data_IF_497181726951
#
_entry.id   IF_497181726951
#
_cell.length_a   1.000
_cell.length_b   1.000
_cell.length_c   1.000
_cell.angle_alpha   90.00
_cell.angle_beta   90.00
_cell.angle_gamma   90.00
#
_symmetry.space_group_name_H-M   'P 1'
#
loop_
_entity.id
_entity.type
_entity.pdbx_description
1 polymer ?
#
# COMPACT_ATOMS: atom_id res chain seq x y z
N UNK A 1 24.13 25.22 -2.90
CA UNK A 1 23.87 23.81 -2.74
C UNK A 1 22.76 23.38 -3.41
N UNK A 2 22.38 22.81 -4.54
CA UNK A 2 21.22 22.61 -4.98
C UNK A 2 20.76 21.41 -4.49
N UNK A 3 20.07 21.13 -3.12
CA UNK A 3 19.35 19.90 -2.68
C UNK A 3 19.05 18.73 -3.80
N UNK A 4 19.91 18.04 -3.13
CA UNK A 4 19.70 16.77 -3.75
C UNK A 4 18.72 15.84 -3.77
N UNK A 5 17.90 16.12 -5.22
CA UNK A 5 16.77 15.63 -5.33
C UNK A 5 16.88 13.76 -5.22
N UNK A 6 16.90 13.65 -3.65
CA UNK A 6 16.91 12.67 -3.02
C UNK A 6 16.49 11.64 -4.30
N UNK A 7 16.59 10.44 -5.18
CA UNK A 7 16.26 9.21 -5.95
C UNK A 7 15.25 8.50 -4.38
N UNK A 8 14.09 8.62 -4.55
CA UNK A 8 13.40 8.34 -3.08
C UNK A 8 13.52 6.87 -3.48
N UNK A 9 14.42 6.54 -2.40
CA UNK A 9 15.10 4.73 -2.29
C UNK A 9 13.34 3.94 -2.62
N UNK A 10 14.15 2.51 -3.06
CA UNK A 10 12.68 1.25 -3.06
C UNK A 10 12.35 1.48 -1.58
N UNK A 11 13.28 1.91 -0.48
CA UNK A 11 12.88 1.58 0.94
C UNK A 11 11.49 2.92 1.06
N UNK A 12 11.66 3.74 0.47
CA UNK A 12 10.77 5.15 0.75
C UNK A 12 9.37 5.05 0.12
N UNK A 13 9.75 4.22 -0.98
CA UNK A 13 8.24 3.73 -1.96
C UNK A 13 7.60 2.23 -1.23
N UNK A 14 8.85 1.59 -0.67
CA UNK A 14 7.80 0.56 0.52
C UNK A 14 7.12 1.13 1.39
N UNK A 15 7.41 2.42 2.76
CA UNK A 15 7.52 2.99 3.35
C UNK A 15 5.88 3.92 3.03
N UNK A 16 5.46 4.84 2.33
CA UNK A 16 4.66 4.74 1.30
C UNK A 16 3.85 4.40 0.68
N UNK A 17 3.85 3.27 0.67
CA UNK A 17 2.67 1.73 0.19
C UNK A 17 2.20 1.20 1.17
N UNK A 18 3.29 1.17 2.40
CA UNK A 18 2.63 0.50 3.38
C UNK A 18 1.85 1.47 4.53
N UNK A 19 1.84 2.68 4.80
CA UNK A 19 1.33 4.05 5.34
C UNK A 19 -0.30 3.52 4.72
N UNK A 20 -0.42 4.08 3.58
CA UNK A 20 -1.56 4.07 2.35
C UNK A 20 -2.47 2.72 2.54
N UNK A 21 -1.62 1.58 2.51
CA UNK A 21 -2.41 0.04 2.85
C UNK A 21 -3.29 0.11 4.02
N UNK A 22 -1.97 0.47 5.52
CA UNK A 22 -2.85 0.42 6.76
C UNK A 22 -3.86 1.49 6.74
N UNK A 23 -3.85 2.71 6.04
CA UNK A 23 -5.12 3.21 6.12
C UNK A 23 -6.17 3.22 5.14
N UNK A 24 -6.01 2.22 4.02
CA UNK A 24 -7.28 1.35 3.58
C UNK A 24 -7.79 0.61 4.49
N UNK A 25 -6.87 -0.43 5.28
CA UNK A 25 -7.27 -1.63 6.22
C UNK A 25 -7.83 -0.36 8.01
N UNK A 26 -8.11 0.33 7.77
CA UNK A 26 -8.43 1.29 8.87
C UNK A 26 -9.48 2.18 9.12
N UNK A 27 -9.50 2.49 7.28
CA UNK A 27 -11.49 2.89 7.07
C UNK A 27 -12.03 1.59 6.28
N UNK A 28 -12.03 0.63 6.72
CA UNK A 28 -12.93 -0.53 6.07
C UNK A 28 -13.11 -0.24 4.69
N UNK A 29 -12.31 0.26 3.84
CA UNK A 29 -12.55 0.49 2.77
C UNK A 29 -12.87 -0.64 1.43
N UNK A 30 -12.09 -1.96 2.15
CA UNK A 30 -11.64 -3.45 1.54
C UNK A 30 -12.61 -4.02 2.52
N UNK A 31 -13.23 -5.30 1.27
CA UNK A 31 -13.61 -6.82 2.08
C UNK A 31 -12.85 -7.50 2.62
N UNK A 32 -13.84 -8.35 3.76
CA UNK A 32 -12.87 -9.38 4.69
C UNK A 32 -11.66 -10.12 3.70
N UNK A 33 -11.97 -10.45 2.68
CA UNK A 33 -10.96 -11.17 2.24
C UNK A 33 -9.50 -10.41 1.10
N UNK A 34 -9.88 -8.90 0.77
CA UNK A 34 -9.11 -8.67 0.45
C UNK A 34 -8.16 -8.41 1.81
N UNK A 35 -8.78 -7.90 2.76
CA UNK A 35 -8.41 -6.54 4.16
C UNK A 35 -6.96 -8.03 4.74
N UNK A 36 -7.72 -9.83 4.96
CA UNK A 36 -7.04 -10.74 5.06
C UNK A 36 -5.87 -10.70 4.08
N UNK A 37 -5.58 -10.69 2.38
CA UNK A 37 -4.64 -10.82 1.82
C UNK A 37 -3.83 -9.31 2.04
N UNK A 38 -4.00 -8.37 1.90
CA UNK A 38 -3.35 -7.28 2.40
C UNK A 38 -2.40 -6.90 3.37
N UNK A 39 -2.86 -7.86 4.91
CA UNK A 39 -1.93 -8.04 5.72
C UNK A 39 -1.02 -9.20 5.71
N UNK A 40 -1.33 -10.40 4.80
CA UNK A 40 -0.51 -10.51 4.47
C UNK A 40 0.63 -10.39 3.60
N UNK A 41 0.04 -9.38 3.20
CA UNK A 41 1.66 -9.03 2.32
C UNK A 41 2.15 -8.05 2.87
N UNK A 42 1.93 -7.22 3.82
CA UNK A 42 2.40 -6.31 4.91
C UNK A 42 3.38 -7.54 5.36
N UNK A 43 2.70 -8.17 5.91
CA UNK A 43 3.18 -9.45 7.02
C UNK A 43 4.79 -10.11 5.96
N UNK A 44 4.72 -10.05 4.69
CA UNK A 44 5.56 -10.34 3.71
C UNK A 44 6.71 -9.20 3.46
N UNK A 45 6.24 -8.32 3.75
CA UNK A 45 7.47 -6.73 3.46
C UNK A 45 6.91 -6.73 1.87
N UNK A 46 5.65 -6.69 1.82
CA UNK A 46 5.30 -6.44 0.03
C UNK A 46 4.24 -5.29 0.17
N UNK A 47 4.77 -3.99 1.02
CA UNK A 47 3.53 -3.24 0.67
C UNK A 47 3.36 -2.60 -1.10
N UNK A 48 3.92 -3.28 -1.80
CA UNK A 48 3.70 -2.18 -3.22
C UNK A 48 2.90 -3.08 -3.72
N UNK A 49 3.00 -4.59 -3.37
CA UNK A 49 2.00 -5.30 -3.94
C UNK A 49 0.53 -5.28 -3.36
N UNK A 50 0.88 -4.64 -1.93
CA UNK A 50 -0.48 -4.94 -0.74
C UNK A 50 -1.49 -3.55 -1.58
N UNK A 51 -0.69 -2.29 -1.96
CA UNK A 51 -1.41 -0.69 -2.86
C UNK A 51 -2.04 -1.48 -4.00
N UNK A 52 -1.32 -2.35 -4.84
CA UNK A 52 -1.64 -2.52 -6.34
C UNK A 52 -3.11 -2.83 -5.83
N UNK A 53 -3.68 -4.28 -4.80
CA UNK A 53 -4.48 -4.54 -4.89
C UNK A 53 -5.95 -3.96 -4.15
N UNK A 54 -5.08 -2.94 -3.15
CA UNK A 54 -6.07 -2.09 -2.54
C UNK A 54 -6.71 -0.75 -3.13
N UNK A 55 -6.15 -0.07 -3.97
CA UNK A 55 -6.36 0.67 -5.72
C UNK A 55 -7.19 0.09 -6.33
N UNK A 56 -6.75 -1.46 -6.70
CA UNK A 56 -8.05 -2.14 -7.52
C UNK A 56 -9.32 -2.24 -7.49
N UNK A 57 -9.67 -2.41 -5.88
CA UNK A 57 -10.79 -2.74 -5.22
C UNK A 57 -11.68 -1.24 -5.53
N UNK A 58 -11.09 -0.03 -5.78
CA UNK A 58 -11.65 1.31 -5.91
C UNK A 58 -12.34 1.00 -7.32
N UNK A 59 -11.84 0.56 -8.34
CA UNK A 59 -12.37 0.78 -9.63
C UNK A 59 -13.42 -0.19 -10.09
N UNK A 60 -13.66 -1.21 -8.96
CA UNK A 60 -14.29 -2.15 -9.04
C UNK A 60 -16.13 -1.91 -9.06
N UNK A 61 -15.80 -0.81 -7.92
CA UNK A 61 -17.49 -0.38 -7.65
C UNK A 61 -18.06 0.85 -8.06
N UNK A 62 -17.82 1.43 -9.63
CA UNK A 62 -18.39 2.27 -10.30
C UNK A 62 -18.82 1.48 -11.18
#
# INVERSE_FOLDING_TARGET
MWTDGGARTETDRAAEAEAVVEAFLDRDLVDGDTRSELRRLLAADRPVEALRIATRQRRKGR
#
